data_IF_470836526248
#
_entry.id   IF_470836526248
#
_cell.length_a   1.000
_cell.length_b   1.000
_cell.length_c   1.000
_cell.angle_alpha   90.00
_cell.angle_beta   90.00
_cell.angle_gamma   90.00
#
_symmetry.space_group_name_H-M   'P 1'
#
loop_
_entity.id
_entity.type
_entity.pdbx_description
1 polymer ?
#
# COMPACT_ATOMS: atom_id res chain seq x y z
N UNK A 1 25.47 -21.95 9.89
CA UNK A 1 25.33 -21.74 8.57
C UNK A 1 25.37 -21.13 7.83
N UNK A 2 26.45 -21.09 6.97
CA UNK A 2 27.42 -19.80 5.93
C UNK A 2 26.34 -19.62 4.69
N UNK A 3 25.19 -18.69 4.45
CA UNK A 3 25.26 -18.84 2.79
C UNK A 3 26.64 -18.53 2.31
N UNK A 4 26.25 -19.16 1.01
CA UNK A 4 27.94 -18.77 -0.03
C UNK A 4 27.31 -17.33 -0.74
N UNK A 5 28.34 -16.84 -0.86
CA UNK A 5 28.66 -15.64 -1.44
C UNK A 5 27.64 -15.41 -2.71
N UNK A 6 27.61 -16.54 -3.07
CA UNK A 6 26.72 -16.46 -4.68
C UNK A 6 24.93 -16.34 -4.27
N UNK A 7 24.76 -16.62 -2.81
CA UNK A 7 23.92 -17.15 -2.44
C UNK A 7 23.10 -15.78 -1.50
N UNK A 8 24.13 -14.86 -0.91
CA UNK A 8 24.10 -13.40 -0.92
C UNK A 8 23.50 -12.21 -1.85
N UNK A 9 24.56 -12.31 -2.94
CA UNK A 9 24.05 -11.50 -4.24
C UNK A 9 22.82 -11.97 -4.54
N UNK A 10 21.93 -13.52 -5.21
CA UNK A 10 20.74 -13.55 -5.38
C UNK A 10 19.91 -13.19 -4.57
N UNK A 11 20.31 -12.56 -3.13
CA UNK A 11 19.20 -12.38 -2.25
C UNK A 11 19.02 -10.96 -2.45
N UNK A 12 20.42 -9.72 -2.34
CA UNK A 12 20.40 -8.28 -2.45
C UNK A 12 20.05 -8.36 -4.36
N UNK A 13 19.93 -8.99 -5.24
CA UNK A 13 19.50 -8.28 -6.48
C UNK A 13 17.85 -8.70 -6.35
N UNK A 14 17.49 -9.81 -5.76
CA UNK A 14 16.15 -9.80 -5.47
C UNK A 14 15.24 -8.71 -4.55
N UNK A 15 16.33 -8.68 -3.62
CA UNK A 15 15.81 -7.43 -2.55
C UNK A 15 16.02 -5.93 -3.94
N UNK A 16 16.83 -5.76 -4.26
CA UNK A 16 16.75 -4.53 -5.44
C UNK A 16 15.38 -4.86 -6.31
N UNK A 17 15.49 -5.54 -6.93
CA UNK A 17 14.26 -5.38 -7.52
C UNK A 17 12.94 -5.52 -6.92
N UNK A 18 12.74 -6.01 -5.60
CA UNK A 18 11.07 -5.69 -4.70
C UNK A 18 11.47 -4.13 -4.20
N UNK A 19 12.32 -3.92 -3.59
CA UNK A 19 12.11 -2.52 -2.64
C UNK A 19 12.50 -1.21 -4.10
N UNK A 20 11.77 -1.36 -4.93
CA UNK A 20 11.31 -0.28 -5.78
C UNK A 20 9.63 0.07 -6.09
N UNK A 21 9.23 0.75 -6.24
CA UNK A 21 7.84 1.36 -7.07
C UNK A 21 7.55 1.50 -8.21
N UNK A 22 8.57 1.11 -9.20
CA UNK A 22 8.97 1.15 -10.69
C UNK A 22 7.63 0.47 -11.53
N UNK A 23 7.67 -0.87 -10.70
CA UNK A 23 6.36 -1.92 -10.98
C UNK A 23 5.18 -1.38 -11.01
N UNK A 24 5.18 -0.59 -9.54
CA UNK A 24 3.64 -0.43 -9.53
C UNK A 24 3.49 0.93 -10.63
N UNK A 25 4.17 1.83 -10.56
CA UNK A 25 4.60 2.80 -11.17
C UNK A 25 4.16 2.08 -12.81
N UNK A 26 4.50 1.36 -13.14
CA UNK A 26 4.25 1.20 -14.45
C UNK A 26 3.14 -0.15 -15.09
N UNK A 27 2.52 -0.57 -13.88
CA UNK A 27 1.27 -0.86 -13.92
C UNK A 27 -0.12 0.09 -13.65
N UNK A 28 0.35 0.78 -12.86
CA UNK A 28 -0.66 2.45 -13.21
C UNK A 28 -0.70 3.03 -14.48
N UNK A 29 0.42 3.57 -15.47
CA UNK A 29 0.43 3.73 -16.35
C UNK A 29 0.05 2.84 -17.41
N UNK A 30 0.44 1.95 -17.31
CA UNK A 30 -0.05 0.76 -18.14
C UNK A 30 -1.85 0.95 -18.21
N UNK A 31 -2.58 0.40 -17.04
CA UNK A 31 -3.75 0.72 -16.93
C UNK A 31 -4.41 2.10 -17.36
N UNK A 32 -3.49 2.76 -17.02
CA UNK A 32 -3.87 4.24 -17.63
C UNK A 32 -4.59 4.72 -19.05
N UNK A 33 -3.37 3.73 -19.66
CA UNK A 33 -2.89 3.82 -21.35
C UNK A 33 -4.52 2.68 -21.23
N UNK A 34 -4.48 1.41 -21.30
CA UNK A 34 -5.76 0.88 -21.44
C UNK A 34 -6.60 1.32 -21.39
N UNK A 35 -7.25 2.32 -20.25
CA UNK A 35 -8.44 2.95 -19.74
C UNK A 35 -8.50 4.03 -20.83
N UNK A 36 -7.83 4.86 -21.32
CA UNK A 36 -7.89 5.66 -22.42
C UNK A 36 -8.10 4.70 -23.65
N UNK A 37 -8.06 4.15 -23.71
CA UNK A 37 -8.07 2.84 -25.31
C UNK A 37 -9.70 2.61 -24.78
N UNK A 38 -10.33 2.10 -23.96
CA UNK A 38 -11.39 1.80 -23.51
C UNK A 38 -12.08 2.59 -23.60
N UNK A 39 -12.39 4.06 -22.71
CA UNK A 39 -13.12 5.28 -22.94
C UNK A 39 -13.73 5.46 -24.43
N UNK A 40 -12.30 5.53 -25.28
CA UNK A 40 -12.33 6.17 -26.61
C UNK A 40 -12.98 5.47 -27.46
N UNK A 41 -12.86 3.55 -27.04
CA UNK A 41 -13.55 2.67 -28.23
C UNK A 41 -15.28 2.87 -27.98
N UNK A 42 -15.49 3.17 -26.16
CA UNK A 42 -16.82 3.02 -26.04
C UNK A 42 -17.52 4.34 -26.73
N UNK A 43 -16.94 5.39 -26.65
CA UNK A 43 -17.63 6.68 -27.15
C UNK A 43 -18.39 6.88 -27.79
N UNK A 44 -18.11 5.97 -29.21
CA UNK A 44 -19.52 5.78 -30.37
C UNK A 44 -20.96 5.02 -29.67
N UNK A 45 -21.11 4.27 -28.98
CA UNK A 45 -22.17 3.74 -28.81
C UNK A 45 -22.42 3.90 -27.27
N UNK A 46 -21.97 4.62 -25.97
CA UNK A 46 -22.71 4.68 -24.88
C UNK A 46 -22.79 6.32 -24.95
N UNK A 47 -24.19 7.00 -24.32
CA UNK A 47 -23.26 8.37 -23.56
C UNK A 47 -22.26 8.14 -22.80
N UNK A 48 -21.42 9.37 -22.63
CA UNK A 48 -20.39 9.77 -21.74
C UNK A 48 -20.43 8.87 -20.87
N UNK A 49 -21.67 9.32 -19.94
CA UNK A 49 -21.79 8.95 -18.88
C UNK A 49 -21.68 7.06 -18.78
N UNK A 50 -22.01 6.46 -19.09
CA UNK A 50 -22.30 5.37 -19.27
C UNK A 50 -20.72 4.34 -19.29
N UNK A 51 -20.28 5.17 -19.95
CA UNK A 51 -18.56 4.72 -19.84
C UNK A 51 -17.74 4.36 -18.92
N UNK A 52 -17.66 5.51 -18.10
CA UNK A 52 -17.45 5.42 -16.95
C UNK A 52 -18.13 4.99 -15.64
N UNK A 53 -19.24 4.38 -16.14
CA UNK A 53 -19.51 3.32 -15.28
C UNK A 53 -19.16 1.99 -14.92
N UNK A 54 -18.77 1.73 -16.69
CA UNK A 54 -18.44 0.16 -16.98
C UNK A 54 -16.53 0.03 -16.82
N UNK A 55 -15.76 0.89 -16.43
CA UNK A 55 -14.36 0.55 -16.57
C UNK A 55 -13.89 2.07 -15.60
N UNK A 56 -13.99 2.23 -14.14
CA UNK A 56 -13.34 2.49 -13.24
C UNK A 56 -11.51 3.45 -13.48
N UNK A 57 -11.42 4.39 -13.66
CA UNK A 57 -10.05 4.91 -13.87
C UNK A 57 -9.29 4.03 -12.58
N UNK A 58 -7.91 3.51 -12.87
CA UNK A 58 -7.27 3.04 -12.03
C UNK A 58 -6.81 4.21 -10.39
N UNK A 59 -7.49 3.75 -9.52
CA UNK A 59 -7.17 4.31 -8.33
C UNK A 59 -6.01 4.01 -7.32
N UNK A 60 -5.52 5.12 -7.25
CA UNK A 60 -4.02 5.35 -5.91
C UNK A 60 -4.74 5.32 -4.83
N UNK A 61 -4.67 4.61 -3.44
CA UNK A 61 -4.93 4.79 -2.18
C UNK A 61 -3.44 5.62 -1.45
N UNK A 62 -3.88 5.83 -0.72
CA UNK A 62 -2.53 6.56 0.21
C UNK A 62 -2.76 6.00 1.67
N UNK A 63 -1.87 5.08 1.99
CA UNK A 63 -1.31 4.96 3.50
C UNK A 63 -2.67 5.81 4.58
N UNK A 64 -1.93 6.74 4.39
CA UNK A 64 -1.64 7.78 5.17
C UNK A 64 -3.04 8.66 5.07
N UNK A 65 -3.51 8.68 4.06
CA UNK A 65 -5.18 9.33 3.52
C UNK A 65 -6.21 8.36 4.30
N UNK A 66 -5.90 7.07 4.33
CA UNK A 66 -6.71 6.39 4.90
C UNK A 66 -6.52 6.11 6.63
N UNK A 67 -5.93 6.58 7.00
CA UNK A 67 -5.70 6.67 8.61
C UNK A 67 -5.78 8.15 8.76
N UNK A 68 -5.59 9.19 8.24
CA UNK A 68 -5.93 10.21 8.49
C UNK A 68 -7.48 10.90 8.34
N UNK A 69 -7.67 10.47 7.36
CA UNK A 69 -8.86 10.93 6.36
C UNK A 69 -9.80 9.54 6.59
N UNK A 70 -10.31 8.43 7.23
CA UNK A 70 -11.13 7.35 7.11
C UNK A 70 -12.07 7.36 6.52
N UNK A 71 -12.75 8.73 5.81
CA UNK A 71 -14.27 8.32 5.48
C UNK A 71 -13.52 8.54 3.80
N UNK A 72 -12.72 9.05 3.47
CA UNK A 72 -12.38 8.57 2.04
C UNK A 72 -12.60 7.27 1.62
N UNK A 73 -13.37 6.10 2.32
CA UNK A 73 -13.23 4.38 2.30
C UNK A 73 -14.42 4.83 1.38
N UNK A 74 -15.75 5.91 1.87
CA UNK A 74 -17.42 5.76 1.68
C UNK A 74 -17.27 6.27 0.46
N UNK A 75 -16.48 7.13 0.11
CA UNK A 75 -16.36 8.20 -1.05
C UNK A 75 -15.12 7.21 -2.32
N UNK A 76 -14.50 6.28 -2.02
CA UNK A 76 -14.25 5.19 -2.71
C UNK A 76 -15.57 3.88 -2.87
N UNK A 77 -15.65 3.85 -2.01
CA UNK A 77 -17.20 2.90 -2.24
C UNK A 77 -18.43 3.16 -3.10
N UNK A 78 -18.92 4.56 -3.54
CA UNK A 78 -19.02 5.27 -4.21
C UNK A 78 -19.09 4.99 -5.88
N UNK A 79 -17.56 5.38 -5.58
CA UNK A 79 -16.71 5.53 -6.91
C UNK A 79 -16.81 3.99 -7.54
N UNK A 80 -16.41 2.99 -6.96
CA UNK A 80 -16.46 1.63 -7.07
C UNK A 80 -17.82 0.39 -7.51
N UNK A 81 -18.79 1.50 -6.73
CA UNK A 81 -20.21 0.57 -6.56
C UNK A 81 -20.48 -0.27 -5.74
N UNK A 82 -19.98 -0.09 -4.43
CA UNK A 82 -19.98 -0.82 -3.50
C UNK A 82 -21.18 0.03 -2.26
N UNK A 83 -21.64 -0.75 -1.86
CA UNK A 83 -22.25 0.19 -0.80
C UNK A 83 -21.92 0.95 0.33
N UNK A 84 -21.77 1.69 0.32
CA UNK A 84 -21.05 3.17 1.28
C UNK A 84 -21.81 2.91 2.77
N UNK A 85 -22.94 2.76 2.76
CA UNK A 85 -23.51 2.58 4.36
C UNK A 85 -23.33 1.33 4.72
N UNK A 86 -22.38 0.40 4.32
CA UNK A 86 -22.05 -0.87 4.67
C UNK A 86 -20.41 -0.75 5.40
N UNK A 87 -19.81 0.22 5.44
CA UNK A 87 -18.60 0.91 5.75
C UNK A 87 -18.52 0.65 6.80
N UNK A 88 -17.47 0.17 7.71
CA UNK A 88 -17.16 -0.61 9.22
C UNK A 88 -15.65 -0.03 9.28
N UNK A 89 -15.72 1.30 10.29
CA UNK A 89 -14.45 1.77 10.93
C UNK A 89 -13.76 1.50 12.10
N UNK A 90 -14.61 0.72 13.04
CA UNK A 90 -14.17 -0.46 14.00
C UNK A 90 -15.06 -2.01 13.87
N UNK A 91 -14.10 -2.59 14.57
CA UNK A 91 -14.63 -3.97 14.80
C UNK A 91 -14.18 -4.38 15.91
N UNK A 92 -15.28 -5.59 16.46
CA UNK A 92 -15.18 -6.61 17.25
C UNK A 92 -13.77 -7.60 17.40
N UNK A 93 -12.90 -7.56 18.44
CA UNK A 93 -12.20 -8.49 18.09
C UNK A 93 -12.75 -10.02 18.09
N UNK A 94 -12.36 -11.01 16.93
CA UNK A 94 -13.14 -11.84 16.71
C UNK A 94 -11.91 -12.97 17.54
N UNK A 95 -12.31 -14.16 18.24
CA UNK A 95 -11.53 -15.04 18.05
C UNK A 95 -12.35 -16.39 16.58
N UNK A 96 -11.22 -16.15 16.06
CA UNK A 96 -11.60 -16.78 14.80
C UNK A 96 -11.63 -18.88 14.83
N UNK A 97 -12.56 -19.42 14.58
CA UNK A 97 -12.62 -20.94 14.81
C UNK A 97 -11.76 -21.35 14.19
N UNK A 98 -10.28 -21.98 14.88
CA UNK A 98 -9.64 -22.78 14.50
C UNK A 98 -9.99 -24.28 14.32
N UNK A 99 -11.12 -23.95 14.09
CA UNK A 99 -11.57 -25.67 13.58
C UNK A 99 -10.93 -26.36 12.53
N UNK A 100 -10.60 -27.51 12.76
CA UNK A 100 -9.46 -28.01 11.56
C UNK A 100 -8.49 -27.90 11.06
N UNK A 101 -7.53 -26.94 11.89
CA UNK A 101 -5.72 -26.89 11.97
C UNK A 101 -5.23 -27.31 12.85
N UNK A 102 -4.73 -28.05 12.51
CA UNK A 102 -2.95 -28.91 12.91
C UNK A 102 -2.35 -28.21 14.29
N UNK A 103 -2.16 -28.63 14.86
CA UNK A 103 -1.41 -27.55 16.18
C UNK A 103 -0.38 -26.72 15.84
N UNK A 104 0.48 -27.43 14.73
CA UNK A 104 1.65 -26.40 14.19
C UNK A 104 1.37 -25.32 13.25
N UNK A 105 0.16 -25.32 12.22
CA UNK A 105 -0.40 -24.44 11.97
C UNK A 105 -0.95 -23.56 12.36
N UNK A 106 -2.23 -23.79 13.37
CA UNK A 106 -2.56 -23.22 14.68
C UNK A 106 -1.40 -21.86 14.63
N UNK A 107 -0.50 -22.49 15.46
CA UNK A 107 0.60 -21.84 16.57
C UNK A 107 0.79 -20.90 15.08
N UNK A 108 1.55 -21.21 14.15
CA UNK A 108 2.28 -19.63 13.09
C UNK A 108 0.78 -19.32 12.47
N UNK A 109 -0.03 -19.65 12.47
CA UNK A 109 -1.49 -19.15 11.68
C UNK A 109 -1.38 -17.79 12.95
N UNK A 110 -1.38 -18.37 14.41
CA UNK A 110 -1.93 -17.02 15.28
C UNK A 110 -0.76 -16.22 15.32
N UNK A 111 -0.02 -16.32 15.40
CA UNK A 111 1.39 -15.21 16.09
C UNK A 111 1.28 -14.53 14.54
N UNK A 112 1.34 -14.72 12.96
CA UNK A 112 1.06 -14.37 12.34
C UNK A 112 0.09 -12.94 11.79
N UNK A 113 -0.87 -13.43 13.00
CA UNK A 113 -2.33 -12.68 12.57
C UNK A 113 -2.86 -12.16 13.99
N UNK A 114 -1.95 -12.28 15.01
CA UNK A 114 -2.41 -11.61 16.73
C UNK A 114 -2.72 -10.15 16.32
N UNK A 115 -1.58 -8.95 15.83
CA UNK A 115 -2.58 -7.51 15.27
C UNK A 115 -3.25 -7.62 15.01
N UNK A 116 -3.57 -8.58 13.84
CA UNK A 116 -4.86 -8.55 12.67
C UNK A 116 -6.45 -8.75 13.83
N UNK A 117 -6.37 -9.55 14.72
CA UNK A 117 -7.17 -10.45 15.60
C UNK A 117 -7.53 -9.29 16.46
N UNK A 118 -6.78 -8.53 16.98
CA UNK A 118 -6.49 -7.74 18.14
C UNK A 118 -6.67 -6.37 18.07
N UNK A 119 -7.10 -5.81 16.24
CA UNK A 119 -7.32 -4.85 16.13
C UNK A 119 -8.52 -4.57 16.36
N UNK A 120 -8.81 -3.50 16.97
CA UNK A 120 -10.46 -2.74 17.12
C UNK A 120 -10.96 -1.39 15.74
N UNK A 121 -9.74 -1.21 15.10
CA UNK A 121 -10.11 0.09 14.41
C UNK A 121 -8.41 0.45 13.69
N UNK A 122 -8.94 1.61 13.12
CA UNK A 122 -7.57 2.23 12.75
C UNK A 122 -7.12 2.97 13.84
N UNK A 123 -5.53 2.95 13.62
CA UNK A 123 -4.51 3.20 14.67
C UNK A 123 -3.65 4.41 14.06
N UNK A 124 -4.37 5.59 14.38
CA UNK A 124 -3.56 6.87 14.20
C UNK A 124 -2.54 6.90 14.55
N UNK A 125 -1.81 6.42 15.64
CA UNK A 125 -0.08 6.03 15.88
C UNK A 125 0.62 5.60 14.53
N UNK A 126 -0.37 4.70 13.52
CA UNK A 126 0.72 4.53 12.61
C UNK A 126 0.40 5.06 10.90
N UNK A 127 -0.19 6.53 11.20
CA UNK A 127 0.16 7.12 10.55
C UNK A 127 2.05 8.27 10.01
N UNK A 128 2.04 8.00 9.05
CA UNK A 128 3.31 8.56 8.12
C UNK A 128 3.51 10.34 8.79
N UNK A 129 2.77 10.88 8.93
CA UNK A 129 2.92 12.31 9.21
C UNK A 129 3.92 12.37 10.45
N UNK A 130 4.12 13.91 9.91
CA UNK A 130 5.51 14.23 10.77
C UNK A 130 6.79 13.38 10.78
N UNK A 131 6.83 11.90 9.73
CA UNK A 131 8.22 11.12 9.99
C UNK A 131 9.01 12.41 9.24
N UNK A 132 10.40 11.80 8.89
CA UNK A 132 11.21 12.01 8.20
C UNK A 132 12.38 11.03 7.65
N UNK A 133 12.93 11.21 6.43
CA UNK A 133 13.64 9.88 6.40
C UNK A 133 14.73 9.92 6.84
N UNK A 134 15.56 11.02 7.21
CA UNK A 134 16.41 11.00 8.27
C UNK A 134 16.53 10.31 9.33
N UNK A 135 15.07 11.02 10.50
CA UNK A 135 14.82 10.54 11.41
C UNK A 135 14.54 8.68 11.67
N UNK A 136 14.35 8.33 10.36
CA UNK A 136 13.59 6.52 10.09
C UNK A 136 15.45 6.23 9.87
N UNK A 137 15.78 6.85 8.95
CA UNK A 137 17.31 6.11 8.73
C UNK A 137 18.16 6.09 10.46
N UNK A 138 18.08 6.48 10.95
CA UNK A 138 18.64 6.69 12.30
C UNK A 138 17.94 5.59 13.02
N UNK A 139 16.75 5.25 13.56
CA UNK A 139 16.01 4.68 13.90
C UNK A 139 16.67 2.90 13.20
N UNK A 140 16.77 2.77 11.79
CA UNK A 140 17.01 1.58 10.97
C UNK A 140 18.12 1.33 11.52
N UNK A 141 19.80 2.01 11.79
CA UNK A 141 20.87 2.18 11.89
C UNK A 141 20.99 1.50 12.73
N UNK A 142 20.05 2.12 14.22
CA UNK A 142 19.72 1.25 15.70
C UNK A 142 19.45 -0.14 15.63
N UNK A 143 18.30 -0.45 14.82
CA UNK A 143 17.88 -1.60 14.90
C UNK A 143 18.23 -2.62 13.90
N UNK A 144 18.77 -2.62 12.95
CA UNK A 144 19.09 -3.18 11.86
C UNK A 144 20.84 -3.14 11.99
N UNK A 145 21.14 -2.33 12.31
CA UNK A 145 22.65 -1.87 11.98
C UNK A 145 23.29 -1.18 10.91
N UNK A 146 24.53 -0.64 10.81
CA UNK A 146 24.59 0.67 10.21
C UNK A 146 24.92 0.64 8.80
N UNK A 147 25.03 -1.27 8.17
CA UNK A 147 25.24 -1.82 7.06
C UNK A 147 23.62 -1.89 6.73
N UNK A 148 22.91 -2.20 7.22
CA UNK A 148 21.77 -2.90 6.28
C UNK A 148 20.47 -1.35 6.67
N UNK A 149 21.24 -0.24 7.56
CA UNK A 149 20.55 0.59 7.62
C UNK A 149 20.50 1.30 6.65
N UNK A 150 21.70 1.44 5.70
CA UNK A 150 22.17 2.45 5.13
C UNK A 150 21.67 2.11 3.65
N UNK A 151 21.63 0.41 3.11
CA UNK A 151 20.84 -0.11 2.25
C UNK A 151 19.75 0.35 1.91
N UNK A 152 18.74 0.48 3.41
CA UNK A 152 17.19 0.91 3.62
C UNK A 152 17.13 1.99 2.94
N UNK A 153 18.10 3.03 3.36
CA UNK A 153 18.02 4.83 3.22
C UNK A 153 18.19 4.81 1.70
N UNK A 154 19.00 3.92 1.06
CA UNK A 154 19.36 3.99 -0.18
C UNK A 154 18.21 3.69 -1.39
N UNK A 155 17.17 2.61 -0.44
CA UNK A 155 16.50 2.05 -1.83
C UNK A 155 15.24 3.06 -1.69
N UNK A 156 14.72 3.44 -0.18
CA UNK A 156 13.58 4.49 0.06
C UNK A 156 14.30 5.61 -1.23
N UNK A 157 15.47 6.22 -0.94
CA UNK A 157 15.82 7.53 -1.98
C UNK A 157 15.68 6.81 -3.43
N UNK A 158 16.34 6.00 -4.10
CA UNK A 158 16.24 5.60 -5.15
C UNK A 158 14.20 5.30 -5.87
N UNK A 159 13.63 4.95 -4.85
CA UNK A 159 11.79 4.75 -5.10
C UNK A 159 11.22 5.71 -4.86
N UNK A 160 12.05 6.81 -4.03
CA UNK A 160 11.19 8.98 -3.84
C UNK A 160 10.45 8.88 -5.10
N UNK A 161 10.91 9.03 -5.98
CA UNK A 161 10.54 9.23 -7.66
C UNK A 161 9.04 8.71 -7.83
N UNK A 162 9.25 7.61 -7.86
CA UNK A 162 8.17 6.46 -7.95
C UNK A 162 7.18 6.73 -6.93
N UNK A 163 7.49 6.69 -5.62
CA UNK A 163 6.27 7.17 -4.72
C UNK A 163 5.83 8.42 -5.08
N UNK A 164 6.55 10.09 -4.93
CA UNK A 164 5.77 11.08 -5.41
C UNK A 164 5.28 11.09 -7.05
N UNK A 165 5.37 10.32 -7.64
CA UNK A 165 4.73 10.38 -8.75
C UNK A 165 3.19 9.79 -8.71
N UNK A 166 3.12 8.72 -8.11
CA UNK A 166 2.01 8.10 -7.75
C UNK A 166 1.30 8.93 -6.45
N UNK A 167 1.78 9.62 -5.57
CA UNK A 167 1.62 10.13 -4.54
C UNK A 167 0.31 11.44 -5.03
N UNK A 168 0.74 12.07 -6.13
CA UNK A 168 0.19 13.49 -6.68
C UNK A 168 -0.60 12.81 -7.38
N UNK A 169 -1.05 11.73 -7.90
CA UNK A 169 -2.23 10.63 -8.29
C UNK A 169 -3.52 9.83 -7.80
N UNK A 170 -3.20 10.31 -6.25
CA UNK A 170 -3.62 9.44 -5.50
C UNK A 170 -5.21 9.89 -5.08
N UNK A 171 -6.47 9.22 -4.43
CA UNK A 171 -7.50 9.29 -4.64
C UNK A 171 -7.13 10.28 -3.12
N UNK A 172 -8.39 11.53 -3.58
CA UNK A 172 -8.77 12.61 -2.37
C UNK A 172 -8.22 13.91 -2.75
N UNK A 173 -6.88 13.63 -2.90
CA UNK A 173 -6.39 14.79 -3.42
C UNK A 173 -5.08 15.35 -2.28
N UNK A 174 -4.16 15.93 -2.63
CA UNK A 174 -3.10 16.55 -1.46
C UNK A 174 -3.50 17.33 -0.47
N UNK A 175 -3.85 16.67 0.71
CA UNK A 175 -5.09 17.19 2.07
C UNK A 175 -4.08 16.71 3.20
N UNK A 176 -2.84 16.48 3.47
CA UNK A 176 -2.24 16.16 4.68
C UNK A 176 -0.79 16.30 4.02
N UNK A 177 -0.19 17.37 5.21
CA UNK A 177 1.65 17.63 4.59
C UNK A 177 2.45 16.59 3.85
N UNK A 178 2.48 16.46 3.00
CA UNK A 178 3.38 15.44 2.10
C UNK A 178 4.92 15.73 3.73
N UNK A 179 5.71 14.27 3.77
CA UNK A 179 6.88 13.93 3.99
C UNK A 179 7.12 15.42 3.80
N UNK A 180 8.04 16.17 4.52
CA UNK A 180 8.72 17.26 4.39
C UNK A 180 10.09 17.12 4.53
N UNK A 181 10.72 17.19 3.44
CA UNK A 181 11.96 16.95 3.28
C UNK A 181 12.82 17.88 4.33
#
# INVERSE_FOLDING_TARGET
MSLDMSGMQAVEYSLTRAMTLTWTRGLYDWYMKLWGHLAAAAAPAANQHDVHKLTPKPIILDADDLITNPEIVIHLCDTVGLDSTKVQFTRDTRDEPMEGMGPSDREIHMRARTTLYSSTGIMAEKSFCGLTVDGEVAKWKVEFGEVDGRKLERWVWEAMSDYEYLWERRFGGPDCGGVQK
#
